data_IF_215917872738
#
_entry.id   IF_215917872738
#
_cell.length_a   1.000
_cell.length_b   1.000
_cell.length_c   1.000
_cell.angle_alpha   90.00
_cell.angle_beta   90.00
_cell.angle_gamma   90.00
#
_symmetry.space_group_name_H-M   'P 1'
#
loop_
_entity.id
_entity.type
_entity.pdbx_description
1 polymer ?
#
# COMPACT_ATOMS: atom_id res chain seq x y z
N UNK A 1 -10.42 -8.59 -21.32
CA UNK A 1 -9.10 -8.69 -21.86
C UNK A 1 -9.09 -7.12 -21.61
N UNK A 2 -8.59 -6.11 -20.79
CA UNK A 2 -7.87 -4.80 -20.83
C UNK A 2 -5.76 -4.88 -20.92
N UNK A 3 -5.50 -5.19 -21.65
CA UNK A 3 -4.33 -5.76 -22.07
C UNK A 3 -3.38 -4.52 -21.14
N UNK A 4 -2.66 -3.98 -20.32
CA UNK A 4 -1.61 -2.81 -19.66
C UNK A 4 -0.70 -4.05 -19.54
N UNK A 5 0.24 -4.20 -20.36
CA UNK A 5 1.31 -5.25 -20.81
C UNK A 5 2.20 -4.43 -19.96
N UNK A 6 2.56 -5.09 -18.68
CA UNK A 6 3.83 -4.84 -17.94
C UNK A 6 4.95 -6.01 -18.75
N UNK A 7 6.29 -5.47 -19.16
CA UNK A 7 6.86 -6.12 -19.79
C UNK A 7 7.31 -6.91 -18.81
N UNK A 8 7.80 -7.78 -19.30
CA UNK A 8 8.31 -9.05 -17.52
C UNK A 8 9.91 -8.49 -17.40
N UNK A 9 10.68 -8.05 -18.31
CA UNK A 9 11.97 -7.71 -17.14
C UNK A 9 11.55 -6.80 -16.38
N UNK A 10 10.17 -5.65 -16.61
CA UNK A 10 10.38 -4.69 -15.43
C UNK A 10 9.35 -5.25 -14.30
N UNK A 11 8.59 -6.20 -14.52
CA UNK A 11 7.86 -6.48 -13.71
C UNK A 11 8.64 -7.32 -12.52
N UNK A 12 10.09 -8.54 -13.11
CA UNK A 12 10.92 -9.20 -12.81
C UNK A 12 12.06 -7.91 -11.89
N UNK A 13 11.91 -7.26 -12.40
CA UNK A 13 12.92 -5.56 -11.54
C UNK A 13 11.37 -5.61 -10.41
N UNK A 14 10.70 -4.86 -10.53
CA UNK A 14 9.54 -4.25 -9.15
C UNK A 14 9.29 -5.47 -8.18
N UNK A 15 9.07 -6.91 -8.62
CA UNK A 15 8.89 -8.17 -7.84
C UNK A 15 10.34 -8.53 -6.54
N UNK A 16 11.52 -7.73 -7.23
CA UNK A 16 12.53 -8.17 -6.73
C UNK A 16 12.94 -6.66 -5.40
N UNK A 17 12.94 -5.79 -5.95
CA UNK A 17 12.81 -4.22 -5.25
C UNK A 17 12.01 -4.16 -4.24
N UNK A 18 10.75 -5.18 -4.46
CA UNK A 18 9.54 -5.21 -3.50
C UNK A 18 9.94 -6.47 -2.24
N UNK A 19 10.45 -7.62 -2.80
CA UNK A 19 10.85 -8.65 -2.12
C UNK A 19 11.76 -7.82 -1.24
N UNK A 20 13.03 -7.46 -1.38
CA UNK A 20 14.15 -6.66 -0.63
C UNK A 20 13.87 -5.98 0.31
N UNK A 21 12.47 -5.41 0.14
CA UNK A 21 11.97 -4.36 1.06
C UNK A 21 10.83 -4.46 2.00
N UNK A 22 10.38 -5.76 2.06
CA UNK A 22 9.97 -6.33 3.12
C UNK A 22 10.79 -6.77 4.40
N UNK A 23 10.17 -6.44 5.64
CA UNK A 23 11.08 -6.19 6.96
C UNK A 23 11.49 -7.85 6.87
N UNK A 24 12.31 -7.94 7.37
CA UNK A 24 12.81 -9.94 7.80
C UNK A 24 12.44 -10.36 9.21
N UNK A 25 11.62 -9.14 9.69
CA UNK A 25 11.42 -9.47 11.06
C UNK A 25 9.44 -10.17 11.77
N UNK A 26 9.22 -9.61 10.28
CA UNK A 26 7.91 -9.35 10.34
C UNK A 26 7.33 -11.18 9.72
N UNK A 27 6.00 -11.89 10.67
CA UNK A 27 5.68 -12.80 10.42
C UNK A 27 5.85 -14.25 9.42
N UNK A 28 5.17 -15.02 9.88
CA UNK A 28 5.77 -16.32 8.73
C UNK A 28 5.38 -16.04 7.17
N UNK A 29 3.92 -15.51 6.78
CA UNK A 29 3.75 -15.44 5.96
C UNK A 29 4.30 -14.22 5.15
N UNK A 30 5.13 -13.06 5.80
CA UNK A 30 5.43 -11.90 4.82
C UNK A 30 7.30 -12.35 4.43
N UNK A 31 7.68 -13.67 4.81
CA UNK A 31 8.76 -14.70 4.21
C UNK A 31 8.19 -15.37 3.11
N UNK A 32 7.03 -15.78 3.10
CA UNK A 32 6.47 -16.28 2.07
C UNK A 32 6.18 -15.32 0.72
N UNK A 33 5.76 -14.85 1.42
CA UNK A 33 5.19 -13.33 0.04
C UNK A 33 6.86 -13.04 -0.58
N UNK A 34 7.78 -12.62 0.78
CA UNK A 34 9.15 -12.46 -0.18
C UNK A 34 9.46 -13.98 -1.07
N UNK A 35 9.32 -14.79 -0.96
CA UNK A 35 9.65 -16.03 -1.59
C UNK A 35 9.23 -16.11 -2.41
N UNK A 36 7.97 -16.06 -2.79
CA UNK A 36 7.00 -16.00 -4.32
C UNK A 36 7.35 -14.87 -5.14
N UNK A 37 7.34 -13.38 -4.85
CA UNK A 37 7.59 -12.23 -5.18
C UNK A 37 9.65 -13.21 -6.32
N UNK A 38 10.41 -13.66 -5.29
CA UNK A 38 11.73 -14.39 -6.04
C UNK A 38 11.52 -15.22 -7.26
N UNK A 39 10.38 -16.19 -6.87
CA UNK A 39 9.95 -17.02 -7.55
C UNK A 39 8.78 -16.33 -9.31
N UNK A 40 8.69 -15.73 -8.86
CA UNK A 40 7.56 -14.88 -9.56
C UNK A 40 8.58 -13.94 -10.44
N UNK A 41 9.50 -13.09 -10.03
CA UNK A 41 10.81 -12.62 -10.56
C UNK A 41 11.84 -13.04 -11.81
N UNK A 42 11.85 -14.80 -11.18
CA UNK A 42 12.46 -15.77 -12.03
C UNK A 42 11.53 -16.29 -13.41
N UNK A 43 10.26 -16.58 -12.72
CA UNK A 43 9.27 -16.91 -14.01
C UNK A 43 9.38 -15.68 -15.02
N UNK A 44 9.27 -14.69 -14.76
CA UNK A 44 9.32 -13.35 -15.66
C UNK A 44 10.54 -13.06 -16.54
N UNK A 45 11.23 -13.41 -15.77
CA UNK A 45 12.66 -13.10 -16.46
C UNK A 45 12.80 -14.56 -17.44
N UNK A 46 12.32 -15.70 -17.46
CA UNK A 46 12.08 -16.31 -18.53
C UNK A 46 11.11 -15.80 -19.55
N UNK A 47 10.81 -14.98 -19.80
CA UNK A 47 9.47 -14.23 -20.92
C UNK A 47 8.79 -14.38 -20.39
N UNK A 48 7.73 -15.26 -19.26
CA UNK A 48 6.67 -15.57 -19.11
C UNK A 48 6.12 -13.92 -18.35
N UNK A 49 5.01 -13.65 -19.47
CA UNK A 49 4.09 -12.92 -18.69
C UNK A 49 3.75 -12.27 -17.65
N UNK A 50 3.65 -11.13 -17.03
CA UNK A 50 2.96 -10.59 -15.94
C UNK A 50 1.53 -11.59 -16.29
N UNK A 51 1.37 -12.41 -14.95
CA UNK A 51 0.06 -12.86 -14.38
C UNK A 51 -0.54 -12.02 -13.57
N UNK A 52 -1.49 -11.59 -13.40
CA UNK A 52 -2.73 -10.96 -13.01
C UNK A 52 -2.56 -11.51 -11.50
N UNK A 53 -2.98 -12.59 -11.75
CA UNK A 53 -3.11 -13.67 -10.36
C UNK A 53 -2.13 -13.45 -9.41
N UNK A 54 -0.75 -13.55 -9.74
CA UNK A 54 -0.46 -13.00 -8.55
C UNK A 54 -0.88 -11.80 -7.51
N UNK A 55 -1.70 -11.36 -7.60
CA UNK A 55 -1.65 -9.80 -6.87
C UNK A 55 -2.93 -10.55 -6.66
N UNK A 56 -3.54 -11.52 -7.29
CA UNK A 56 -4.66 -12.08 -5.47
C UNK A 56 -4.19 -12.81 -5.12
N UNK A 57 -5.07 -12.70 -3.95
CA UNK A 57 -5.28 -13.52 -2.72
C UNK A 57 -6.21 -13.42 -1.76
N UNK A 58 -7.07 -14.55 -1.46
CA UNK A 58 -8.26 -14.96 -0.69
C UNK A 58 -8.84 -14.28 0.25
N UNK A 59 -7.25 -13.88 1.10
CA UNK A 59 -7.24 -13.70 2.42
C UNK A 59 -6.94 -11.94 2.06
N UNK A 60 -8.05 -10.93 2.62
CA UNK A 60 -8.46 -9.84 2.47
C UNK A 60 -6.62 -9.01 3.07
N UNK A 61 -6.11 -9.52 4.16
CA UNK A 61 -5.45 -8.96 5.17
C UNK A 61 -3.57 -9.13 4.18
N UNK A 62 -3.81 -10.38 3.55
CA UNK A 62 -2.05 -10.30 2.64
C UNK A 62 -2.72 -9.65 1.53
N UNK A 63 -3.73 -9.27 1.09
CA UNK A 63 -3.97 -8.55 -0.06
C UNK A 63 -3.58 -6.88 0.35
N UNK A 64 -4.26 -6.23 1.20
CA UNK A 64 -3.53 -5.45 1.89
C UNK A 64 -2.39 -4.99 1.78
N UNK A 65 -2.01 -6.17 2.53
CA UNK A 65 -0.10 -5.65 2.63
C UNK A 65 0.92 -6.36 1.26
N UNK A 66 -0.01 -6.82 0.66
CA UNK A 66 0.70 -7.21 -0.69
C UNK A 66 0.93 -5.64 -1.21
N UNK A 67 -0.36 -5.12 -1.39
CA UNK A 67 -0.50 -3.20 -1.96
C UNK A 67 0.31 -2.72 -1.17
N UNK A 68 0.55 -2.86 -0.11
CA UNK A 68 1.53 -1.82 0.73
C UNK A 68 2.75 -2.19 0.50
N UNK A 69 3.72 -3.54 0.44
CA UNK A 69 4.86 -3.40 -0.32
C UNK A 69 4.86 -2.83 -1.32
N UNK A 70 4.11 -3.47 -2.23
CA UNK A 70 3.75 -2.27 -4.07
C UNK A 70 3.81 -0.96 -3.61
N UNK A 71 3.21 -0.47 -2.91
CA UNK A 71 3.16 1.00 -2.80
C UNK A 71 4.37 1.57 -2.32
N UNK A 72 4.94 1.14 -1.65
CA UNK A 72 6.38 1.71 -0.97
C UNK A 72 7.29 1.21 -1.97
N UNK A 73 7.45 0.39 -2.64
CA UNK A 73 8.38 -0.02 -4.10
C UNK A 73 8.12 1.04 -5.03
N UNK A 74 6.88 1.43 -5.12
CA UNK A 74 6.27 2.31 -6.77
C UNK A 74 6.78 3.66 -6.02
N UNK A 75 7.51 4.19 -4.74
CA UNK A 75 7.72 5.35 -4.19
C UNK A 75 8.93 5.84 -3.98
N UNK A 76 9.45 4.12 -4.01
CA UNK A 76 10.83 3.95 -3.43
C UNK A 76 11.70 4.49 -5.49
N UNK A 77 10.58 3.55 -6.61
CA UNK A 77 11.06 3.80 -7.76
C UNK A 77 10.83 5.39 -8.49
N UNK A 78 9.91 5.92 -7.94
CA UNK A 78 9.64 6.97 -8.36
C UNK A 78 10.59 8.39 -7.73
N UNK A 79 11.74 8.00 -6.83
CA UNK A 79 12.30 8.77 -6.18
C UNK A 79 14.05 8.23 -6.78
N UNK A 80 13.70 7.50 -7.67
CA UNK A 80 14.97 7.09 -8.34
C UNK A 80 15.40 8.23 -9.08
N UNK A 81 16.60 8.76 -9.54
CA UNK A 81 17.23 9.12 -10.82
C UNK A 81 17.13 9.09 -11.78
N UNK A 82 16.42 10.31 -12.74
CA UNK A 82 15.51 9.50 -14.29
C UNK A 82 17.41 8.52 -15.07
N UNK A 83 17.96 8.76 -15.10
CA UNK A 83 19.23 7.40 -15.28
C UNK A 83 20.15 7.37 -14.05
N UNK A 84 19.81 6.23 -13.60
CA UNK A 84 20.80 5.93 -12.70
C UNK A 84 21.65 5.02 -13.10
N UNK A 85 22.95 5.75 -12.49
CA UNK A 85 24.22 5.35 -13.28
C UNK A 85 24.81 3.36 -12.63
N UNK A 86 24.62 2.91 -13.63
CA UNK A 86 24.93 1.49 -12.97
C UNK A 86 26.59 0.86 -13.32
N UNK A 87 27.24 2.08 -13.71
CA UNK A 87 28.98 1.60 -13.59
C UNK A 87 29.47 1.28 -12.50
N UNK A 88 28.90 0.76 -11.03
CA UNK A 88 29.06 0.33 -10.04
C UNK A 88 29.16 -1.11 -10.39
N UNK A 89 27.96 -1.46 -11.10
CA UNK A 89 27.53 -3.08 -11.30
C UNK A 89 28.41 -3.32 -12.22
N UNK A 90 28.71 -2.95 -13.22
CA UNK A 90 30.12 -3.01 -14.00
C UNK A 90 31.79 -3.57 -13.55
N UNK A 91 32.21 -2.68 -12.14
CA UNK A 91 32.62 -3.17 -11.25
C UNK A 91 32.40 -4.88 -10.86
N UNK A 92 31.10 -5.38 -10.55
CA UNK A 92 31.03 -6.43 -10.15
C UNK A 92 31.09 -7.67 -11.04
N UNK A 93 31.83 -6.83 -12.40
CA UNK A 93 31.53 -7.89 -13.65
C UNK A 93 30.35 -8.54 -14.39
N UNK A 94 29.03 -7.81 -13.98
CA UNK A 94 27.74 -7.57 -14.98
C UNK A 94 27.73 -6.59 -16.29
N UNK A 95 27.57 -7.37 -17.39
CA UNK A 95 27.72 -6.63 -18.64
C UNK A 95 26.04 -6.05 -18.94
N UNK A 96 26.42 -4.80 -18.32
CA UNK A 96 25.35 -3.97 -18.20
C UNK A 96 25.85 -2.53 -18.72
N UNK A 97 24.45 -1.63 -19.55
CA UNK A 97 24.63 -0.71 -19.65
C UNK A 97 24.86 0.60 -18.13
N UNK A 98 26.10 1.46 -18.81
CA UNK A 98 26.45 1.94 -17.62
C UNK A 98 25.32 3.33 -17.18
N UNK A 99 24.12 3.26 -17.83
CA UNK A 99 22.89 3.88 -17.73
C UNK A 99 22.20 2.93 -17.97
N UNK A 100 20.83 3.33 -16.83
CA UNK A 100 19.76 2.98 -16.53
C UNK A 100 18.35 3.87 -16.61
N UNK A 101 17.92 4.23 -18.14
CA UNK A 101 16.88 4.79 -17.92
C UNK A 101 15.38 4.98 -17.12
N UNK A 102 15.21 5.10 -16.02
CA UNK A 102 14.54 4.69 -15.23
C UNK A 102 12.63 4.59 -15.65
N UNK A 103 12.72 5.51 -16.17
CA UNK A 103 10.96 6.34 -16.80
C UNK A 103 10.45 4.89 -17.24
N UNK A 104 10.85 3.77 -17.69
CA UNK A 104 9.60 2.83 -17.64
C UNK A 104 9.69 2.44 -16.67
N UNK A 105 10.29 1.68 -15.67
CA UNK A 105 10.17 1.35 -14.34
C UNK A 105 9.51 2.26 -14.03
N UNK A 106 9.30 3.66 -13.72
CA UNK A 106 8.13 4.36 -12.89
C UNK A 106 6.99 4.21 -13.25
N UNK A 107 7.09 3.98 -14.80
CA UNK A 107 5.72 3.71 -15.47
C UNK A 107 5.20 2.30 -15.41
N UNK A 108 6.37 1.39 -15.17
CA UNK A 108 5.77 0.04 -14.51
C UNK A 108 5.14 0.17 -13.28
N UNK A 109 5.77 0.31 -12.35
CA UNK A 109 5.26 0.41 -11.12
C UNK A 109 4.18 1.05 -10.78
N UNK A 110 3.89 2.24 -11.23
CA UNK A 110 2.77 2.95 -11.21
C UNK A 110 1.03 1.83 -11.67
N UNK A 111 1.88 1.46 -13.05
CA UNK A 111 0.72 0.53 -13.02
C UNK A 111 0.21 -0.55 -12.93
N UNK A 112 1.28 -1.14 -11.82
CA UNK A 112 0.88 -2.15 -11.54
C UNK A 112 0.45 -2.18 -10.28
N UNK A 113 0.22 -0.95 -9.79
CA UNK A 113 -0.44 -0.76 -8.54
C UNK A 113 -1.77 -0.49 -8.43
N UNK A 114 -2.32 -0.16 -10.17
CA UNK A 114 -4.00 0.72 -10.73
C UNK A 114 -4.16 -1.13 -10.85
N UNK A 115 -3.67 -2.20 -11.05
CA UNK A 115 -4.06 -3.62 -11.00
C UNK A 115 -4.50 -3.95 -9.43
N UNK A 116 -4.33 -3.43 -8.19
CA UNK A 116 -4.78 -3.36 -6.89
C UNK A 116 -5.78 -2.68 -6.61
N UNK A 117 -6.03 -1.83 -7.40
CA UNK A 117 -7.33 -1.03 -7.21
C UNK A 117 -8.18 -1.62 -7.70
N UNK A 118 -8.07 -2.31 -8.16
CA UNK A 118 -9.64 -3.32 -9.73
C UNK A 118 -10.12 -4.55 -8.92
N UNK A 119 -10.13 -5.32 -7.54
CA UNK A 119 -10.22 -6.24 -6.60
C UNK A 119 -11.60 -5.78 -6.20
N UNK A 120 -12.89 -6.10 -6.57
CA UNK A 120 -14.06 -6.26 -5.81
C UNK A 120 -14.64 -6.59 -4.20
N UNK A 121 -13.38 -7.29 -3.74
CA UNK A 121 -13.22 -7.74 -2.31
C UNK A 121 -13.21 -6.57 -1.34
N UNK A 122 -13.01 -5.53 -1.34
CA UNK A 122 -12.19 -4.59 -0.48
C UNK A 122 -12.90 -3.50 -0.46
N UNK A 123 -14.05 -3.03 -0.84
CA UNK A 123 -14.68 -1.92 -0.13
C UNK A 123 -15.36 -1.86 1.01
N UNK A 124 -15.42 -3.07 1.16
CA UNK A 124 -16.22 -3.38 3.16
C UNK A 124 -15.70 -1.95 4.72
N UNK A 125 -14.45 -1.73 4.11
CA UNK A 125 -14.70 -0.97 5.42
C UNK A 125 -14.40 0.09 5.77
N UNK A 126 -14.62 0.74 3.93
CA UNK A 126 -14.92 2.43 3.68
C UNK A 126 -16.41 2.74 4.74
N UNK A 127 -17.39 2.59 4.74
CA UNK A 127 -18.33 2.90 5.30
C UNK A 127 -18.10 3.15 6.90
N UNK A 128 -17.55 2.00 7.26
CA UNK A 128 -16.89 1.72 8.52
C UNK A 128 -16.23 2.83 9.14
N UNK A 129 -14.80 3.72 8.79
CA UNK A 129 -14.28 4.56 8.68
C UNK A 129 -15.23 5.86 8.83
N UNK A 130 -15.57 5.81 7.53
CA UNK A 130 -16.42 7.41 7.50
C UNK A 130 -17.51 7.25 8.79
N UNK A 131 -18.13 6.34 8.88
CA UNK A 131 -19.06 6.21 10.10
C UNK A 131 -18.23 6.46 12.03
N UNK A 132 -17.47 6.22 11.62
CA UNK A 132 -16.76 6.52 13.01
C UNK A 132 -15.76 7.99 13.27
N UNK A 133 -15.22 8.00 11.97
CA UNK A 133 -15.37 9.99 11.62
C UNK A 133 -16.17 10.77 12.51
N UNK A 134 -17.86 10.80 11.20
CA UNK A 134 -18.81 11.28 11.54
C UNK A 134 -18.72 11.28 12.79
N UNK A 135 -19.11 10.04 13.85
CA UNK A 135 -19.55 10.00 14.81
C UNK A 135 -18.44 10.72 16.04
N UNK A 136 -17.05 11.06 15.68
CA UNK A 136 -15.95 11.69 16.24
C UNK A 136 -16.26 13.14 16.44
N UNK A 137 -16.62 13.73 15.23
CA UNK A 137 -17.21 14.81 15.15
C UNK A 137 -18.56 15.43 15.40
N UNK A 138 -19.59 14.64 15.22
CA UNK A 138 -20.95 14.79 16.05
C UNK A 138 -20.76 14.86 17.76
N UNK A 139 -19.65 14.18 18.41
CA UNK A 139 -19.02 14.56 19.87
C UNK A 139 -18.18 15.12 19.78
N UNK A 140 -17.39 16.07 19.27
CA UNK A 140 -16.54 17.12 19.02
C UNK A 140 -15.53 16.21 19.73
N UNK A 141 -14.69 15.17 19.46
CA UNK A 141 -13.95 14.48 19.32
C UNK A 141 -12.58 14.84 18.16
N UNK A 142 -11.86 14.71 18.38
CA UNK A 142 -10.58 15.42 17.71
C UNK A 142 -10.04 13.68 17.38
N UNK A 143 -9.51 13.38 15.61
CA UNK A 143 -9.49 12.40 15.57
C UNK A 143 -7.68 12.53 14.04
N UNK A 144 -7.13 11.76 14.06
CA UNK A 144 -6.10 11.82 13.26
C UNK A 144 -6.20 11.10 12.22
N UNK A 145 -5.98 11.27 10.86
CA UNK A 145 -6.00 9.52 10.20
C UNK A 145 -5.01 9.88 8.97
N UNK A 146 -3.86 8.69 8.98
CA UNK A 146 -3.15 8.79 8.49
C UNK A 146 -2.68 7.36 7.03
N UNK A 147 -2.62 8.17 5.80
CA UNK A 147 -2.10 7.61 4.93
C UNK A 147 -0.65 6.47 5.03
N UNK A 148 -0.53 5.37 3.86
CA UNK A 148 0.39 4.74 4.41
C UNK A 148 1.90 5.52 4.63
N UNK A 149 1.83 6.82 3.75
CA UNK A 149 3.45 7.20 3.21
C UNK A 149 2.93 8.18 4.82
N UNK A 150 2.39 8.05 6.26
CA UNK A 150 1.88 8.92 6.97
C UNK A 150 1.78 10.05 6.82
N UNK A 151 0.70 10.65 5.87
CA UNK A 151 0.44 12.00 5.72
C UNK A 151 -0.84 12.16 6.16
N UNK A 152 -1.39 13.19 6.91
CA UNK A 152 -2.46 13.79 7.24
C UNK A 152 -3.78 13.51 6.32
N UNK A 153 -4.39 12.87 6.88
CA UNK A 153 -5.47 12.87 5.99
C UNK A 153 -7.15 13.06 6.48
N UNK A 154 -7.74 13.74 5.35
CA UNK A 154 -8.80 13.97 6.06
C UNK A 154 -10.58 13.27 4.70
N UNK A 155 -11.48 13.37 5.51
CA UNK A 155 -12.34 12.85 4.49
C UNK A 155 -13.22 13.97 4.22
N UNK A 156 -13.49 14.05 2.85
CA UNK A 156 -14.41 15.37 2.76
C UNK A 156 -16.21 15.09 1.93
N UNK A 157 -16.59 15.49 3.40
CA UNK A 157 -17.87 14.68 2.84
C UNK A 157 -18.66 15.37 1.72
N UNK A 158 -18.16 16.86 1.09
CA UNK A 158 -18.36 17.10 -0.35
C UNK A 158 -18.42 16.67 -1.71
N UNK A 159 -17.36 15.55 -1.49
CA UNK A 159 -16.27 14.62 -2.48
C UNK A 159 -16.55 13.24 -2.11
N UNK A 160 -16.72 13.10 -0.81
CA UNK A 160 -17.66 11.17 -0.65
C UNK A 160 -16.42 11.03 -0.43
N UNK A 161 -15.36 11.63 -0.28
CA UNK A 161 -13.65 10.42 -0.67
C UNK A 161 -12.84 11.15 0.45
N UNK A 162 -11.31 10.48 0.62
CA UNK A 162 -10.47 11.13 1.36
C UNK A 162 -8.93 11.96 0.42
N UNK A 163 -8.59 13.21 1.25
CA UNK A 163 -7.28 13.72 0.72
C UNK A 163 -6.59 13.77 1.54
N UNK A 164 -5.38 13.77 1.09
CA UNK A 164 -4.34 14.41 1.52
C UNK A 164 -4.26 15.92 1.98
N UNK A 165 -4.40 16.25 3.42
CA UNK A 165 -4.24 17.94 3.83
C UNK A 165 -3.22 18.61 3.72
N UNK A 166 -2.17 18.11 2.93
CA UNK A 166 -0.94 18.63 2.49
C UNK A 166 -1.12 19.48 1.34
N UNK A 167 -1.47 18.52 0.14
CA UNK A 167 -1.47 18.45 -1.04
C UNK A 167 -2.64 18.66 -2.00
N UNK A 168 -3.50 17.83 -1.03
CA UNK A 168 -4.84 17.94 -1.74
C UNK A 168 -4.96 16.78 -2.88
N UNK A 169 -3.89 15.68 -3.03
CA UNK A 169 -3.90 15.06 -3.75
C UNK A 169 -5.10 13.15 -2.85
N UNK A 170 -5.67 13.39 -4.15
CA UNK A 170 -6.92 12.17 -3.26
C UNK A 170 -6.38 11.19 -2.87
N UNK A 171 -6.57 10.57 -2.11
CA UNK A 171 -6.11 9.03 -1.15
C UNK A 171 -6.86 8.42 -1.58
N UNK A 172 -6.04 7.16 -2.25
CA UNK A 172 -6.88 6.04 -2.21
C UNK A 172 -6.67 5.44 -0.95
N UNK A 173 -8.41 4.44 -0.44
CA UNK A 173 -8.51 4.46 0.68
C UNK A 173 -8.09 3.22 1.08
N UNK A 174 -7.32 2.55 0.77
CA UNK A 174 -6.75 1.45 0.53
C UNK A 174 -5.31 1.69 1.20
N UNK A 175 -4.30 3.16 1.18
CA UNK A 175 -3.65 3.67 1.99
C UNK A 175 -4.17 4.05 3.41
N UNK A 176 -5.56 3.69 3.96
CA UNK A 176 -5.26 4.27 5.34
C UNK A 176 -5.14 3.18 6.30
N UNK A 177 -4.31 3.57 7.21
CA UNK A 177 -3.54 2.72 8.09
C UNK A 177 -3.73 2.48 9.15
N UNK A 178 -4.44 3.49 9.77
CA UNK A 178 -5.00 3.91 11.54
C UNK A 178 -5.25 5.48 11.70
N UNK A 179 -6.21 5.36 12.62
CA UNK A 179 -7.06 6.52 13.03
C UNK A 179 -6.52 6.39 14.67
N UNK A 180 -5.94 7.60 14.77
CA UNK A 180 -5.95 7.81 16.35
C UNK A 180 -6.93 9.23 16.78
N UNK A 181 -7.83 8.81 18.04
CA UNK A 181 -8.30 9.24 18.65
C UNK A 181 -7.99 9.91 19.84
N UNK A 182 -7.99 11.28 19.84
CA UNK A 182 -7.37 11.89 21.08
C UNK A 182 -7.84 11.65 22.53
N UNK A 183 -6.97 12.17 23.55
CA UNK A 183 -7.58 11.22 24.95
C UNK A 183 -9.12 11.51 25.49
N UNK A 184 -9.59 12.57 24.85
CA UNK A 184 -11.17 13.10 25.00
C UNK A 184 -12.08 12.17 24.33
N UNK A 185 -11.46 11.60 23.59
CA UNK A 185 -12.63 10.49 23.25
C UNK A 185 -12.74 9.31 23.89
N UNK A 186 -11.82 9.15 25.10
CA UNK A 186 -11.52 7.75 25.59
C UNK A 186 -13.01 7.44 26.74
N UNK A 187 -13.69 8.98 27.28
CA UNK A 187 -14.68 8.75 28.37
C UNK A 187 -15.83 8.81 27.30
N UNK A 188 -15.92 9.24 26.10
CA UNK A 188 -16.96 9.17 25.37
C UNK A 188 -17.73 8.79 24.45
N UNK A 189 -16.42 7.88 24.24
CA UNK A 189 -17.34 6.69 23.24
C UNK A 189 -18.10 5.63 23.83
N UNK A 190 -19.63 5.96 23.18
CA UNK A 190 -20.41 5.27 23.58
C UNK A 190 -20.61 4.21 23.47
N UNK A 191 -21.65 3.41 24.09
CA UNK A 191 -21.73 1.92 24.31
C UNK A 191 -22.54 1.94 22.23
N UNK A 192 -22.87 2.82 22.10
CA UNK A 192 -22.83 2.90 20.35
C UNK A 192 -22.01 2.74 19.36
N UNK A 193 -20.47 2.84 19.82
CA UNK A 193 -19.32 3.07 18.68
C UNK A 193 -18.98 1.17 19.16
N UNK A 194 -19.40 0.43 19.94
CA UNK A 194 -18.86 -0.59 20.52
C UNK A 194 -18.55 -1.80 18.93
N UNK A 195 -19.88 -1.43 18.38
CA UNK A 195 -20.05 -2.47 17.20
C UNK A 195 -19.16 -1.93 15.93
N UNK A 196 -18.76 -0.80 16.06
CA UNK A 196 -18.09 -0.16 14.67
C UNK A 196 -16.58 -0.31 14.94
N UNK A 197 -15.64 -0.17 16.67
CA UNK A 197 -14.78 -0.40 17.07
C UNK A 197 -14.67 -1.84 17.34
N UNK A 198 -15.43 -2.81 17.03
CA UNK A 198 -14.98 -4.34 17.12
C UNK A 198 -14.38 -4.66 15.70
N UNK A 199 -14.49 -3.58 14.81
CA UNK A 199 -13.86 -4.18 13.85
C UNK A 199 -12.50 -3.38 13.62
N UNK A 200 -12.09 -3.17 14.50
CA UNK A 200 -10.93 -2.06 14.55
C UNK A 200 -9.84 -2.67 15.96
N UNK A 201 -8.38 -2.93 16.28
CA UNK A 201 -7.44 -3.37 17.01
C UNK A 201 -6.94 -2.37 17.39
N UNK A 202 -7.07 -2.40 18.74
CA UNK A 202 -6.41 -1.24 19.63
C UNK A 202 -4.55 -1.15 20.15
N UNK A 203 -4.30 -0.54 19.66
CA UNK A 203 -2.48 -0.36 19.91
C UNK A 203 -2.56 -0.19 21.17
N UNK A 204 -2.01 -0.77 22.42
CA UNK A 204 -2.24 -0.44 23.47
C UNK A 204 -1.19 1.18 24.51
N UNK A 205 -0.75 1.89 23.59
CA UNK A 205 -0.06 2.83 24.12
C UNK A 205 -0.73 4.66 23.45
N UNK A 206 -1.45 4.43 22.35
CA UNK A 206 -2.17 5.81 21.97
C UNK A 206 -3.41 4.59 21.54
N UNK A 207 -4.55 5.70 21.37
CA UNK A 207 -5.60 4.90 20.76
C UNK A 207 -5.63 4.87 19.43
N UNK A 208 -4.91 4.25 19.14
CA UNK A 208 -4.60 4.10 17.55
C UNK A 208 -4.84 2.96 17.87
N UNK A 209 -6.49 2.90 17.01
CA UNK A 209 -7.22 1.89 16.10
C UNK A 209 -6.77 1.61 14.68
N UNK A 210 -6.23 0.24 14.81
CA UNK A 210 -5.80 -0.07 13.66
C UNK A 210 -7.04 -0.76 13.35
N UNK A 211 -6.83 -0.70 11.63
CA UNK A 211 -8.50 -1.95 10.91
C UNK A 211 -7.59 -2.93 11.66
N UNK A 212 -9.04 -3.56 11.67
CA UNK A 212 -8.93 -5.65 12.16
C UNK A 212 -9.25 -6.01 10.75
N UNK A 213 -7.65 -6.76 10.42
CA UNK A 213 -7.83 -6.99 9.04
C UNK A 213 -8.13 -8.63 9.19
#
# INVERSE_FOLDING_TARGET
MSDLDIHPDLFAAICRITANHIPSYENEWCLKLRDELFRESEIASCGLGFDTEILYTTVPEQKIFKYRCFKSTDILIQNMEAVENLSAWAYMGLDWSDNFDTQYLKQASKLMLTQFEKPDLFPQKKQSIVNLIDLLLKHKCGYELRDIEGQYTKYFHDRNDFYCTDNMQKVEWYDLVYIVTLPNAKSLIPIEIQHVLDEFECAEYSYNLIIKL
#
